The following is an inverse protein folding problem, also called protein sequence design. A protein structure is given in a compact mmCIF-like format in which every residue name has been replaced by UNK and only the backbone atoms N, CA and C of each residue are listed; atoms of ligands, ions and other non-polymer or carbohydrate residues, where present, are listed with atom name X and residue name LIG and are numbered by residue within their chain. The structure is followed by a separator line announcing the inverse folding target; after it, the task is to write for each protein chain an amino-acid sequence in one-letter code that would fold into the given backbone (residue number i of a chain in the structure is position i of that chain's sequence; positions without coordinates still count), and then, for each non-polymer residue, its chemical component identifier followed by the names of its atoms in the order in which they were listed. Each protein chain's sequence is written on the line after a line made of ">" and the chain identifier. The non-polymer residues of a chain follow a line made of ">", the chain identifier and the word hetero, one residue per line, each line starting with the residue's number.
data_IF_015364807444
#
_entry.id   IF_015364807444
#
_cell.length_a   1.000
_cell.length_b   1.000
_cell.length_c   1.000
_cell.angle_alpha   90.00
_cell.angle_beta   90.00
_cell.angle_gamma   90.00
#
_symmetry.space_group_name_H-M   'P 1'
#
loop_
_entity.id
_entity.type
_entity.pdbx_description
1 polymer ?
#
# COMPACT_ATOMS: atom_id res chain seq x y z
N UNK A 1 2.37 0.95 -8.55
CA UNK A 1 1.73 2.53 -8.05
C UNK A 1 0.05 1.47 -8.31
N UNK A 2 -0.58 1.88 -7.39
CA UNK A 2 -2.39 1.86 -7.63
C UNK A 2 -2.54 3.17 -8.26
N UNK A 3 -3.76 2.68 -9.65
CA UNK A 3 -4.34 4.08 -9.95
C UNK A 3 -5.65 4.45 -9.38
N UNK A 4 -5.79 5.63 -9.67
CA UNK A 4 -7.54 5.76 -9.02
C UNK A 4 -8.36 4.81 -8.92
N UNK A 5 -8.65 4.44 -9.85
CA UNK A 5 -9.57 3.35 -10.04
C UNK A 5 -9.42 2.21 -9.54
N UNK A 6 -8.21 1.78 -8.83
CA UNK A 6 -7.83 0.57 -8.06
C UNK A 6 -8.00 0.93 -6.69
N UNK A 7 -7.63 2.02 -6.21
CA UNK A 7 -8.19 3.03 -5.23
C UNK A 7 -9.39 2.45 -4.68
N UNK A 8 -10.52 3.24 -5.53
CA UNK A 8 -11.55 3.44 -5.44
C UNK A 8 -11.98 1.69 -5.02
N UNK A 9 -11.68 1.04 -5.37
CA UNK A 9 -12.18 -0.64 -5.76
C UNK A 9 -11.39 -0.87 -4.48
N UNK A 10 -10.57 -0.46 -3.83
CA UNK A 10 -9.91 -1.23 -2.42
C UNK A 10 -10.82 -0.25 -1.36
N UNK A 11 -11.36 0.90 -1.05
CA UNK A 11 -11.85 1.46 -0.60
C UNK A 11 -13.38 1.21 -0.63
N UNK A 12 -13.87 0.90 -1.85
CA UNK A 12 -15.34 0.37 -1.45
C UNK A 12 -15.63 -1.02 -0.87
N UNK A 13 -14.47 -1.79 -1.25
CA UNK A 13 -14.29 -3.40 -0.19
C UNK A 13 -14.70 -2.88 1.12
N UNK A 14 -13.33 -1.89 1.62
CA UNK A 14 -13.23 -2.09 2.60
C UNK A 14 -14.72 -0.91 3.53
N UNK A 15 -15.29 -0.43 3.03
CA UNK A 15 -16.63 -0.08 3.16
C UNK A 15 -18.04 -0.57 3.69
N UNK A 16 -17.86 -1.65 2.83
CA UNK A 16 -19.00 -2.37 2.84
C UNK A 16 -19.02 -3.88 3.41
N UNK A 17 -17.95 -3.91 3.68
CA UNK A 17 -17.53 -5.24 4.85
C UNK A 17 -17.94 -5.64 5.98
N UNK A 18 -18.66 -6.14 6.58
CA UNK A 18 -19.40 -6.24 7.50
C UNK A 18 -18.58 -6.23 9.05
N UNK A 19 -17.32 -7.20 8.85
CA UNK A 19 -16.43 -6.52 10.25
C UNK A 19 -15.57 -5.48 9.91
N UNK A 20 -16.45 -4.17 10.85
CA UNK A 20 -15.54 -2.92 10.62
C UNK A 20 -14.12 -2.52 11.17
N UNK A 21 -14.43 -3.65 12.41
CA UNK A 21 -12.84 -3.71 12.87
C UNK A 21 -11.69 -4.54 12.30
N UNK A 22 -11.80 -5.06 11.46
CA UNK A 22 -10.85 -5.55 10.21
C UNK A 22 -10.66 -5.18 9.04
N UNK A 23 -12.13 -4.36 8.60
CA UNK A 23 -11.96 -3.25 7.90
C UNK A 23 -10.86 -2.29 7.99
N UNK A 24 -11.37 -1.37 9.44
CA UNK A 24 -9.95 -0.50 9.95
C UNK A 24 -8.81 -0.53 9.77
N UNK A 25 -8.82 -1.89 10.28
CA UNK A 25 -7.44 -2.12 10.66
C UNK A 25 -6.60 -2.76 9.09
N UNK A 26 -7.28 -3.18 8.08
CA UNK A 26 -6.39 -3.33 7.16
C UNK A 26 -6.46 -1.79 6.24
N UNK A 27 -7.26 -0.87 6.33
CA UNK A 27 -7.47 -0.02 5.84
C UNK A 27 -6.06 1.03 6.26
N UNK A 28 -6.01 0.97 7.60
CA UNK A 28 -4.38 1.35 8.44
C UNK A 28 -3.55 1.07 8.14
N UNK A 29 -3.19 -0.34 7.46
CA UNK A 29 -1.94 -1.00 7.02
C UNK A 29 -1.78 -0.78 5.78
N UNK A 30 -2.76 -0.58 4.54
CA UNK A 30 -2.86 -0.23 3.26
C UNK A 30 -2.65 1.10 3.90
N UNK A 31 -2.82 2.22 4.24
CA UNK A 31 -2.38 3.73 4.06
C UNK A 31 -0.75 3.81 4.81
N UNK A 32 -0.32 2.80 5.31
CA UNK A 32 1.30 2.84 6.06
C UNK A 32 2.09 2.16 5.24
N UNK A 33 1.80 1.31 4.49
CA UNK A 33 2.26 0.70 3.06
C UNK A 33 2.22 1.99 1.74
N UNK A 34 1.04 2.14 1.57
CA UNK A 34 1.23 3.08 0.48
C UNK A 34 2.26 4.14 0.72
N UNK A 35 1.71 5.13 1.92
CA UNK A 35 2.78 6.18 2.11
C UNK A 35 4.25 5.62 2.28
N UNK A 36 4.62 4.66 2.91
CA UNK A 36 6.07 3.97 2.88
C UNK A 36 6.46 4.32 1.25
N UNK A 37 5.56 3.35 0.46
CA UNK A 37 6.35 3.26 -0.98
C UNK A 37 6.17 4.99 -1.24
N UNK A 38 5.29 5.68 -1.57
CA UNK A 38 5.16 6.94 -1.46
C UNK A 38 6.60 7.65 -1.42
N UNK A 39 7.26 7.27 -0.09
CA UNK A 39 7.76 8.04 0.20
C UNK A 39 9.05 7.66 -0.50
N UNK A 40 9.20 6.44 -0.95
CA UNK A 40 10.43 5.77 -1.47
C UNK A 40 10.74 6.32 -2.52
N UNK A 41 9.72 6.61 -3.55
CA UNK A 41 9.41 6.92 -4.69
C UNK A 41 9.13 8.47 -5.06
N UNK A 42 8.88 9.01 -4.28
CA UNK A 42 9.26 10.71 -4.14
C UNK A 42 10.80 11.53 -3.90
N UNK A 43 11.36 10.10 -3.44
CA UNK A 43 12.95 9.59 -3.15
C UNK A 43 13.62 11.52 -3.02
N UNK A 44 13.46 11.56 -1.78
CA UNK A 44 14.62 12.95 -1.51
C UNK A 44 15.94 12.43 -0.38
N UNK A 45 16.02 11.02 -0.22
CA UNK A 45 17.11 10.38 0.83
C UNK A 45 18.10 10.35 -0.06
N UNK A 46 19.10 11.23 -0.39
CA UNK A 46 20.95 11.18 -1.01
C UNK A 46 21.80 10.29 -0.03
N UNK A 47 21.05 9.36 1.01
CA UNK A 47 22.18 8.52 1.55
C UNK A 47 22.59 7.42 1.22
N UNK A 48 20.95 6.50 0.32
CA UNK A 48 20.85 5.65 -0.99
C UNK A 48 21.76 5.49 -1.67
N UNK A 49 22.07 4.49 -2.00
CA UNK A 49 22.83 4.04 -3.52
C UNK A 49 21.61 3.55 -4.75
N UNK A 50 21.76 4.13 -5.80
CA UNK A 50 20.44 3.34 -6.44
C UNK A 50 20.12 2.16 -6.45
N UNK A 51 20.63 0.92 -5.73
CA UNK A 51 20.81 -0.36 -5.94
C UNK A 51 19.63 -0.89 -4.54
N UNK A 52 20.08 0.12 -3.57
CA UNK A 52 19.47 0.14 -2.24
C UNK A 52 17.58 0.53 -2.38
N UNK A 53 17.75 1.73 -3.46
CA UNK A 53 16.99 2.54 -3.23
C UNK A 53 15.60 1.82 -3.96
N UNK A 54 15.89 0.97 -5.14
CA UNK A 54 15.61 0.34 -6.20
C UNK A 54 14.65 -1.31 -5.31
N UNK A 55 15.72 -1.57 -4.89
CA UNK A 55 15.51 -2.81 -3.28
C UNK A 55 14.06 -2.19 -2.61
N UNK A 56 14.57 -1.11 -2.03
CA UNK A 56 13.77 -0.76 -0.95
C UNK A 56 12.19 -0.73 -1.92
N UNK A 57 12.31 -0.13 -3.12
CA UNK A 57 10.93 0.53 -3.92
C UNK A 57 10.11 -0.65 -4.03
N UNK A 58 11.22 -1.89 -4.81
CA UNK A 58 10.24 -3.10 -5.02
C UNK A 58 9.87 -3.94 -3.52
N UNK A 59 10.60 -3.71 -2.62
CA UNK A 59 10.05 -4.63 -1.73
C UNK A 59 8.50 -3.67 -1.08
N UNK A 60 8.91 -2.42 -0.96
CA UNK A 60 7.60 -1.58 -0.57
C UNK A 60 5.92 -1.84 -1.36
N UNK A 61 6.41 -1.96 -3.06
CA UNK A 61 4.99 -1.98 -3.64
C UNK A 61 4.85 -3.62 -3.60
N UNK A 62 5.37 -4.39 -3.26
CA UNK A 62 5.21 -5.85 -2.59
C UNK A 62 4.88 -5.84 -1.56
N UNK A 63 4.92 -4.96 -0.59
CA UNK A 63 3.94 -4.83 0.79
C UNK A 63 2.35 -4.40 0.13
N UNK A 64 2.52 -3.53 -0.34
CA UNK A 64 1.20 -2.76 -0.82
C UNK A 64 0.27 -3.72 -1.40
N UNK A 65 0.85 -4.62 -2.18
CA UNK A 65 0.45 -5.82 -2.93
C UNK A 65 -0.27 -6.94 -1.75
N UNK A 66 0.34 -7.44 -1.52
CA UNK A 66 0.19 -7.78 -0.22
C UNK A 66 -0.81 -7.64 0.59
N UNK A 67 -0.97 -6.29 1.19
CA UNK A 67 -2.31 -6.12 1.81
C UNK A 67 -3.59 -5.41 0.83
N UNK A 68 -3.44 -5.18 -0.48
CA UNK A 68 -4.28 -5.23 -1.92
C UNK A 68 -5.11 -6.53 -1.72
N UNK A 69 -3.96 -7.66 -1.98
CA UNK A 69 -4.89 -8.93 -1.85
C UNK A 69 -5.28 -9.52 -0.77
N UNK A 70 -5.00 -8.99 -0.21
CA UNK A 70 -5.83 -9.31 1.38
C UNK A 70 -7.24 -8.66 1.31
N UNK A 71 -7.16 -7.39 0.90
CA UNK A 71 -8.32 -6.68 0.67
C UNK A 71 -9.05 -7.24 0.08
N UNK A 72 -8.73 -7.73 -1.12
CA UNK A 72 -9.86 -8.08 -2.61
C UNK A 72 -10.43 -9.74 -2.20
N UNK A 73 -9.85 -10.41 -1.28
CA UNK A 73 -10.12 -11.71 -0.57
C UNK A 73 -11.33 -11.44 -0.08
N UNK A 74 -11.48 -10.14 1.19
CA UNK A 74 -12.84 -10.17 2.20
C UNK A 74 -14.36 -10.58 1.13
#
# INVERSE_FOLDING_TARGET
>A
MLDTKEMDEILSILEEYPDQELAVLLLREFNDKTRELGLLLMNHDSSLSHGEWKTKCDQAQEDVNQVVKRIKAL
#
